data_IF_996533957397
#
_entry.id   IF_996533957397
#
_cell.length_a   1.000
_cell.length_b   1.000
_cell.length_c   1.000
_cell.angle_alpha   90.00
_cell.angle_beta   90.00
_cell.angle_gamma   90.00
#
_symmetry.space_group_name_H-M   'P 1'
#
loop_
_entity.id
_entity.type
_entity.pdbx_description
1 polymer ?
#
# COMPACT_ATOMS: atom_id res chain seq x y z
N UNK A 1 20.68 -7.34 19.56
CA UNK A 1 19.72 -7.97 20.24
C UNK A 1 18.75 -7.44 21.67
N UNK A 2 19.80 -6.92 22.72
CA UNK A 2 19.20 -6.20 23.76
C UNK A 2 18.68 -4.83 23.52
N UNK A 3 18.66 -3.96 22.28
CA UNK A 3 18.26 -2.79 22.02
C UNK A 3 16.85 -3.32 21.43
N UNK A 4 16.85 -4.31 20.36
CA UNK A 4 15.56 -4.84 20.04
C UNK A 4 14.58 -5.34 20.97
N UNK A 5 15.23 -5.69 22.14
CA UNK A 5 13.83 -6.28 23.07
C UNK A 5 13.81 -5.04 23.58
N UNK A 6 14.55 -3.95 24.30
CA UNK A 6 14.55 -2.88 24.75
C UNK A 6 13.28 -1.84 23.95
N UNK A 7 13.40 -2.36 22.91
CA UNK A 7 12.00 -1.77 21.77
C UNK A 7 10.70 -2.38 21.95
N UNK A 8 10.62 -3.89 21.56
CA UNK A 8 10.09 -4.88 21.75
C UNK A 8 9.04 -4.17 23.30
N UNK A 9 9.33 -4.04 23.99
CA UNK A 9 8.99 -3.81 25.35
C UNK A 9 8.24 -2.42 25.73
N UNK A 10 8.94 -1.78 24.98
CA UNK A 10 8.71 -0.37 24.90
C UNK A 10 7.01 0.17 24.14
N UNK A 11 7.01 -0.78 22.81
CA UNK A 11 6.17 -1.06 21.83
C UNK A 11 5.20 -1.54 22.40
N UNK A 12 5.31 -2.71 22.95
CA UNK A 12 4.28 -3.07 23.56
C UNK A 12 3.38 -2.57 24.76
N UNK A 13 3.62 -1.53 25.11
CA UNK A 13 2.97 -0.27 26.37
C UNK A 13 2.49 0.40 26.02
N UNK A 14 2.29 0.68 24.36
CA UNK A 14 1.47 1.58 23.40
C UNK A 14 -0.29 0.94 23.76
N UNK A 15 -0.80 1.76 23.92
CA UNK A 15 -2.18 2.03 23.94
C UNK A 15 -3.08 2.17 22.47
N UNK A 16 -3.98 1.68 22.64
CA UNK A 16 -4.96 2.26 21.25
C UNK A 16 -5.04 3.87 20.68
N UNK A 17 -4.50 5.04 21.85
CA UNK A 17 -4.41 6.20 22.12
C UNK A 17 -2.88 6.81 21.33
N UNK A 18 -2.75 5.97 21.49
CA UNK A 18 -0.77 6.84 21.53
C UNK A 18 -0.52 6.03 19.86
N UNK A 19 -0.95 4.75 19.30
CA UNK A 19 -1.16 4.42 18.15
C UNK A 19 -2.24 5.49 17.41
N UNK A 20 -2.73 5.80 17.89
CA UNK A 20 -3.88 7.03 16.95
C UNK A 20 -3.48 8.53 17.27
N UNK A 21 -2.18 8.90 17.95
CA UNK A 21 -1.85 10.08 17.90
C UNK A 21 -1.59 11.28 17.20
N UNK A 22 -1.33 11.04 15.60
CA UNK A 22 -1.59 11.92 14.84
C UNK A 22 -1.45 10.13 13.36
N UNK A 23 -1.74 10.82 12.29
CA UNK A 23 -1.81 9.86 10.79
C UNK A 23 -0.73 9.12 11.08
N UNK A 24 0.64 9.29 11.25
CA UNK A 24 1.66 8.61 10.85
C UNK A 24 1.94 7.23 11.80
N UNK A 25 1.46 7.60 12.98
CA UNK A 25 1.42 6.51 13.65
C UNK A 25 0.03 5.29 14.07
N UNK A 26 -1.33 6.19 13.65
CA UNK A 26 -2.30 5.24 12.52
C UNK A 26 -1.81 4.66 11.64
N UNK A 27 -1.21 5.20 10.62
CA UNK A 27 -0.81 4.29 9.82
C UNK A 27 0.21 3.06 9.74
N UNK A 28 1.43 3.54 10.94
CA UNK A 28 2.04 2.33 11.67
C UNK A 28 1.58 1.34 11.99
N UNK A 29 0.12 1.66 13.02
CA UNK A 29 -0.59 1.09 13.19
C UNK A 29 -1.60 0.39 12.66
N UNK A 30 -2.09 0.23 11.68
CA UNK A 30 -2.42 -0.53 10.12
C UNK A 30 -1.27 -1.15 9.61
N UNK A 31 -0.22 -0.85 9.55
CA UNK A 31 0.55 -2.12 9.00
C UNK A 31 1.10 -2.72 10.11
N UNK A 32 0.74 -3.21 11.28
CA UNK A 32 1.32 -3.79 12.27
C UNK A 32 0.17 -5.11 11.75
N UNK A 33 -1.09 -5.15 11.36
CA UNK A 33 -2.05 -5.71 11.02
C UNK A 33 -1.66 -6.64 9.99
N UNK A 34 -0.97 -5.80 8.85
CA UNK A 34 -0.75 -6.80 8.01
C UNK A 34 0.30 -7.83 8.25
N UNK A 35 1.41 -7.80 9.05
CA UNK A 35 1.88 -8.82 9.43
C UNK A 35 1.48 -9.58 10.63
N UNK A 36 0.37 -9.84 10.87
CA UNK A 36 0.15 -10.66 11.77
C UNK A 36 -0.06 -11.88 10.96
N UNK A 37 0.06 -13.22 12.29
CA UNK A 37 -0.12 -14.19 11.49
C UNK A 37 -1.46 -14.69 11.40
N UNK A 38 -2.23 -15.24 10.27
CA UNK A 38 -3.12 -16.10 9.88
C UNK A 38 -3.11 -17.32 10.02
N UNK A 39 -4.30 -17.87 11.32
CA UNK A 39 -4.59 -18.72 11.83
C UNK A 39 -5.65 -19.74 11.08
N UNK A 40 -6.12 -20.97 11.11
CA UNK A 40 -7.29 -21.38 11.12
C UNK A 40 -7.93 -20.59 10.46
N UNK A 41 -9.41 -21.09 9.63
CA UNK A 41 -10.20 -20.29 9.42
C UNK A 41 -9.58 -19.56 8.22
N UNK A 42 -8.62 -18.60 7.91
CA UNK A 42 -8.29 -17.85 6.65
C UNK A 42 -7.95 -19.26 5.51
N UNK A 43 -7.40 -18.63 3.90
CA UNK A 43 -7.06 -19.02 3.18
C UNK A 43 -5.69 -20.06 2.96
N UNK A 44 -5.52 -21.52 2.42
CA UNK A 44 -4.14 -22.26 2.98
C UNK A 44 -3.27 -21.30 2.66
N UNK A 45 -2.97 -19.99 1.20
CA UNK A 45 -1.59 -19.71 1.36
C UNK A 45 -1.97 -18.64 2.21
N UNK A 46 -2.38 -18.04 2.86
CA UNK A 46 -2.24 -16.81 3.91
C UNK A 46 -1.57 -17.13 5.17
N UNK A 47 -1.95 -18.79 5.12
CA UNK A 47 -1.21 -19.44 6.93
C UNK A 47 0.58 -19.72 6.91
N UNK A 48 0.83 -19.39 5.76
CA UNK A 48 1.87 -19.84 5.14
C UNK A 48 2.75 -18.89 5.31
N UNK A 49 4.59 -19.26 5.78
CA UNK A 49 5.42 -18.09 5.86
C UNK A 49 6.21 -17.16 4.62
N UNK A 50 5.70 -17.95 3.59
CA UNK A 50 6.48 -17.35 2.56
C UNK A 50 5.32 -16.17 2.26
N UNK A 51 3.93 -15.74 2.61
CA UNK A 51 2.67 -15.06 2.77
C UNK A 51 3.36 -14.30 3.84
N UNK A 52 3.69 -14.39 4.82
CA UNK A 52 3.86 -13.41 6.03
C UNK A 52 4.97 -12.67 5.27
N UNK A 53 5.77 -12.94 4.79
CA UNK A 53 7.15 -12.60 4.16
C UNK A 53 6.72 -11.99 3.04
N UNK A 54 5.62 -11.89 2.28
CA UNK A 54 5.09 -11.04 1.70
C UNK A 54 4.20 -9.98 1.77
N UNK A 55 4.12 -10.08 2.79
CA UNK A 55 2.94 -8.97 4.07
C UNK A 55 4.01 -8.20 4.41
N UNK A 56 5.13 -9.01 5.15
CA UNK A 56 6.39 -8.15 5.59
C UNK A 56 6.67 -7.14 4.13
N UNK A 57 7.23 -7.54 3.20
CA UNK A 57 7.61 -6.68 2.12
C UNK A 57 6.76 -5.55 1.82
N UNK A 58 5.14 -6.27 1.73
CA UNK A 58 4.00 -4.95 1.51
C UNK A 58 4.00 -4.03 2.58
N UNK A 59 4.70 -4.03 4.01
CA UNK A 59 4.27 -3.04 5.08
C UNK A 59 5.88 -2.69 4.92
N UNK A 60 6.99 -3.44 4.74
CA UNK A 60 8.15 -2.41 4.40
C UNK A 60 8.02 -1.70 3.19
N UNK A 61 7.29 -2.27 1.87
CA UNK A 61 7.17 -0.86 0.93
C UNK A 61 6.25 0.64 1.35
N UNK A 62 5.47 0.24 2.11
CA UNK A 62 4.40 1.08 2.57
C UNK A 62 5.14 1.86 3.84
N UNK A 63 5.88 1.20 4.48
CA UNK A 63 6.68 2.16 5.46
C UNK A 63 7.92 3.35 4.89
N UNK A 64 8.37 2.81 3.78
CA UNK A 64 9.46 3.67 2.88
C UNK A 64 8.45 4.81 2.24
N UNK A 65 7.58 4.33 1.92
CA UNK A 65 6.42 5.47 1.60
C UNK A 65 6.35 6.50 2.50
N UNK A 66 5.60 5.96 3.74
CA UNK A 66 5.51 6.57 4.46
C UNK A 66 6.59 8.19 4.97
N UNK A 67 7.96 7.25 5.34
CA UNK A 67 8.97 7.74 5.27
C UNK A 67 8.79 8.94 4.33
N UNK A 68 9.11 8.82 3.23
CA UNK A 68 9.08 9.46 2.11
C UNK A 68 8.26 10.98 2.07
N UNK A 69 6.64 10.38 2.34
CA UNK A 69 6.09 11.54 2.33
C UNK A 69 5.98 12.08 3.98
N UNK A 70 6.75 11.70 5.21
CA UNK A 70 6.82 12.49 6.11
C UNK A 70 8.40 13.54 6.33
N UNK A 71 9.39 12.75 5.68
CA UNK A 71 10.09 13.59 5.27
C UNK A 71 10.08 15.00 4.70
N UNK A 72 10.52 16.03 5.55
CA UNK A 72 10.21 17.71 4.58
C UNK A 72 11.34 18.11 3.38
N UNK A 73 10.52 17.31 2.48
CA UNK A 73 11.35 17.57 0.77
C UNK A 73 9.60 17.99 0.13
N UNK A 74 9.75 19.07 0.35
CA UNK A 74 8.60 20.01 -0.76
C UNK A 74 8.66 19.75 -2.10
N UNK A 75 8.22 18.48 -2.65
CA UNK A 75 8.31 18.35 -4.57
C UNK A 75 8.05 19.67 -4.95
N UNK A 76 8.84 20.45 -5.67
CA UNK A 76 8.80 21.50 -6.41
C UNK A 76 7.26 21.09 -7.51
N UNK A 77 6.55 22.08 -7.48
CA UNK A 77 5.50 21.73 -8.77
C UNK A 77 5.91 22.11 -9.85
N UNK A 78 5.60 21.10 -10.81
CA UNK A 78 6.29 21.01 -12.50
C UNK A 78 4.82 21.66 -13.29
N UNK A 79 4.79 21.99 -14.54
CA UNK A 79 3.96 22.04 -15.19
C UNK A 79 3.67 20.75 -16.26
N UNK A 80 2.66 20.10 -16.61
CA UNK A 80 2.59 18.95 -17.06
C UNK A 80 2.73 19.38 -18.87
N UNK A 81 3.77 18.52 -19.16
CA UNK A 81 3.99 18.58 -20.63
C UNK A 81 2.71 16.94 -21.28
N UNK A 82 1.59 17.55 -21.57
CA UNK A 82 0.42 16.41 -22.04
C UNK A 82 1.23 16.32 -23.19
N UNK A 83 1.59 14.69 -23.42
CA UNK A 83 1.35 13.55 -24.56
C UNK A 83 -0.12 13.35 -24.41
N UNK A 84 -0.95 14.01 -25.54
CA UNK A 84 -1.97 13.32 -25.99
C UNK A 84 -2.21 12.06 -26.56
N UNK A 85 -2.97 10.69 -25.72
CA UNK A 85 -3.51 9.60 -26.60
C UNK A 85 -4.63 9.96 -27.27
N UNK A 86 -4.72 10.07 -28.45
CA UNK A 86 -5.84 10.42 -29.45
C UNK A 86 -6.32 8.77 -30.40
N UNK A 87 -6.10 7.98 -30.05
CA UNK A 87 -7.33 7.26 -30.48
C UNK A 87 -7.94 5.89 -29.90
N UNK A 88 -9.39 5.71 -29.52
CA UNK A 88 -9.77 4.72 -29.12
C UNK A 88 -10.51 4.00 -29.85
N UNK A 89 -9.89 2.49 -30.39
CA UNK A 89 -10.37 1.55 -31.27
C UNK A 89 -11.92 0.77 -30.89
N UNK A 90 -12.62 0.18 -31.20
CA UNK A 90 -14.03 0.10 -30.74
C UNK A 90 -14.02 -1.74 -30.30
N UNK A 91 -14.22 -1.72 -28.92
CA UNK A 91 -14.06 -2.68 -28.12
C UNK A 91 -14.80 -3.69 -28.30
N UNK A 92 -14.81 -4.78 -28.58
CA UNK A 92 -15.85 -5.80 -28.57
C UNK A 92 -16.93 -6.04 -26.51
N UNK A 93 -17.54 -6.69 -27.69
CA UNK A 93 -18.63 -6.72 -25.90
C UNK A 93 -17.72 -6.89 -24.79
N UNK A 94 -17.57 -6.56 -23.38
CA UNK A 94 -17.13 -6.89 -22.14
C UNK A 94 -17.23 -8.34 -22.00
N UNK A 95 -16.17 -9.11 -21.70
CA UNK A 95 -16.65 -10.12 -21.18
C UNK A 95 -16.72 -10.35 -19.33
N UNK A 96 -17.96 -10.79 -18.97
CA UNK A 96 -18.55 -10.52 -17.79
C UNK A 96 -17.41 -10.26 -16.56
N UNK A 97 -17.75 -8.95 -15.63
CA UNK A 97 -16.77 -8.17 -15.03
C UNK A 97 -16.06 -9.69 -14.11
N UNK A 98 -14.57 -9.79 -14.14
CA UNK A 98 -13.74 -10.72 -13.12
C UNK A 98 -14.06 -10.54 -11.98
N UNK A 99 -14.66 -11.90 -11.21
CA UNK A 99 -15.40 -11.57 -9.92
C UNK A 99 -13.77 -10.83 -8.84
N UNK A 100 -13.66 -9.76 -8.42
CA UNK A 100 -13.14 -9.58 -7.70
C UNK A 100 -12.32 -10.03 -6.44
N UNK A 101 -11.29 -10.20 -6.29
CA UNK A 101 -10.79 -10.30 -4.65
C UNK A 101 -10.28 -9.27 -4.04
N UNK A 102 -10.94 -8.79 -2.75
CA UNK A 102 -10.31 -8.15 -1.75
C UNK A 102 -9.41 -8.71 -1.00
N UNK A 103 -8.24 -7.81 -0.93
CA UNK A 103 -6.95 -9.22 -0.06
C UNK A 103 -7.71 -8.84 1.68
N UNK A 104 -7.76 -10.12 2.24
CA UNK A 104 -8.67 -10.49 3.26
C UNK A 104 -8.09 -10.20 4.44
N UNK A 105 -7.95 -8.99 4.53
CA UNK A 105 -7.13 -8.51 6.23
C UNK A 105 -8.25 -7.14 6.68
N UNK A 106 -9.40 -7.76 7.53
CA UNK A 106 -10.12 -6.86 8.04
C UNK A 106 -9.70 -6.19 8.97
N UNK A 107 -8.88 -5.88 9.95
CA UNK A 107 -8.28 -5.39 11.27
C UNK A 107 -7.44 -4.26 10.20
N UNK A 108 -6.93 -4.13 9.38
CA UNK A 108 -5.75 -3.32 8.56
C UNK A 108 -7.29 -2.56 7.72
N UNK A 109 -8.53 -2.61 7.43
CA UNK A 109 -9.17 -2.01 6.20
C UNK A 109 -9.84 -1.27 7.47
N UNK A 110 -9.94 -2.07 8.97
CA UNK A 110 -11.02 -0.77 10.15
C UNK A 110 -9.90 -0.29 10.65
N UNK A 111 -8.68 -0.10 10.36
CA UNK A 111 -7.68 0.61 10.82
C UNK A 111 -7.26 2.21 10.22
N UNK A 112 -7.31 1.88 8.74
CA UNK A 112 -6.79 2.76 8.02
C UNK A 112 -8.19 3.47 7.70
N UNK A 113 -10.00 2.78 7.76
CA UNK A 113 -11.52 3.74 7.36
C UNK A 113 -10.77 4.24 9.23
N UNK A 114 -10.34 3.88 10.16
CA UNK A 114 -10.68 4.69 11.40
C UNK A 114 -9.72 5.84 10.91
N UNK A 115 -8.54 5.61 10.95
CA UNK A 115 -7.27 7.02 10.55
C UNK A 115 -8.09 7.72 9.12
N UNK A 116 -8.57 7.71 8.34
CA UNK A 116 -9.28 8.33 7.43
C UNK A 116 -10.50 9.01 8.12
N UNK A 117 -11.40 8.45 8.75
CA UNK A 117 -12.39 8.91 9.19
C UNK A 117 -12.14 10.11 10.48
N UNK A 118 -11.05 9.73 11.04
CA UNK A 118 -10.40 11.13 12.31
C UNK A 118 -9.60 12.02 11.27
N UNK A 119 -9.12 11.78 10.35
CA UNK A 119 -8.39 12.69 8.95
C UNK A 119 -9.95 13.56 8.60
N UNK A 120 -10.67 12.58 7.88
CA UNK A 120 -11.91 13.86 7.72
C UNK A 120 -12.52 14.47 8.79
N UNK A 121 -12.94 14.16 9.83
CA UNK A 121 -13.81 14.79 10.87
C UNK A 121 -12.57 16.11 11.62
N UNK A 122 -10.75 16.06 11.85
CA UNK A 122 -10.11 16.76 12.26
C UNK A 122 -10.18 17.79 11.31
N UNK A 123 -10.40 17.98 9.71
CA UNK A 123 -10.02 18.71 9.18
C UNK A 123 -11.42 19.35 8.95
N UNK A 124 -12.41 18.88 9.11
CA UNK A 124 -13.40 19.57 8.81
C UNK A 124 -13.76 20.47 10.06
N UNK A 125 -13.43 19.67 11.44
CA UNK A 125 -13.42 20.93 12.08
C UNK A 125 -12.28 21.86 12.00
N UNK A 126 -11.14 21.99 11.81
CA UNK A 126 -10.63 22.93 11.52
C UNK A 126 -11.36 24.53 10.36
N UNK A 127 -12.05 23.69 9.70
CA UNK A 127 -12.89 24.53 8.34
C UNK A 127 -11.73 24.66 7.51
N UNK A 128 -10.95 23.62 7.42
CA UNK A 128 -9.72 23.53 5.96
C UNK A 128 -10.01 23.39 4.95
N UNK A 129 -11.72 22.51 4.87
CA UNK A 129 -11.73 21.51 3.58
C UNK A 129 -12.92 22.57 2.59
N UNK A 130 -12.32 22.71 1.60
CA UNK A 130 -13.17 22.86 0.55
C UNK A 130 -14.01 21.78 -0.11
N UNK A 131 -15.30 21.70 -0.94
CA UNK A 131 -15.92 21.07 -1.40
C UNK A 131 -15.38 19.91 -1.87
N UNK A 132 -14.52 20.14 -2.70
CA UNK A 132 -13.98 19.43 -3.90
C UNK A 132 -13.46 18.52 -2.66
N UNK A 133 -12.22 19.09 -1.68
CA UNK A 133 -11.37 18.14 -1.07
C UNK A 133 -12.57 17.36 0.04
N UNK A 134 -13.75 17.99 0.40
CA UNK A 134 -14.50 17.43 1.17
C UNK A 134 -15.05 15.91 0.40
N UNK A 135 -15.67 16.39 -0.89
CA UNK A 135 -16.07 15.23 -1.54
C UNK A 135 -15.23 13.99 -1.68
N UNK A 136 -13.71 14.52 -2.05
CA UNK A 136 -12.99 13.55 -2.11
C UNK A 136 -12.50 12.62 -1.26
N UNK A 137 -12.57 13.41 0.11
CA UNK A 137 -12.10 12.36 1.06
C UNK A 137 -12.99 11.62 1.80
N UNK A 138 -14.72 12.18 1.52
CA UNK A 138 -15.73 11.42 1.70
C UNK A 138 -15.99 10.04 0.71
N UNK A 139 -15.38 9.96 -0.25
CA UNK A 139 -15.51 9.19 -1.17
C UNK A 139 -14.92 8.00 -0.63
N UNK A 140 -13.39 8.45 -0.29
CA UNK A 140 -12.39 7.86 -0.25
C UNK A 140 -12.90 6.65 1.38
N UNK A 141 -13.22 7.80 2.08
CA UNK A 141 -13.78 7.10 3.22
C UNK A 141 -15.23 6.09 3.18
N UNK A 142 -16.63 6.08 2.45
CA UNK A 142 -17.08 4.86 1.79
C UNK A 142 -16.58 4.16 0.98
N UNK A 143 -15.20 4.06 0.19
CA UNK A 143 -15.39 3.45 -0.15
C UNK A 143 -14.18 2.62 0.16
N UNK A 144 -13.50 2.75 1.67
CA UNK A 144 -13.07 1.71 2.48
C UNK A 144 -14.38 1.04 3.29
N UNK A 145 -15.28 1.74 3.44
CA UNK A 145 -16.21 1.29 4.46
C UNK A 145 -16.64 0.02 3.36
N UNK A 146 -17.29 -0.17 1.98
CA UNK A 146 -17.19 -0.82 1.11
C UNK A 146 -16.38 -1.89 1.43
N UNK A 147 -15.19 -1.68 0.96
CA UNK A 147 -13.75 -2.76 0.89
C UNK A 147 -13.41 -3.42 2.70
N UNK A 148 -13.88 -2.73 3.72
CA UNK A 148 -14.32 -3.26 5.06
C UNK A 148 -15.20 -4.71 4.93
N UNK A 149 -16.09 -4.25 4.49
CA UNK A 149 -17.61 -5.10 4.50
C UNK A 149 -17.45 -5.98 3.58
N UNK A 150 -16.81 -6.03 2.50
CA UNK A 150 -16.41 -6.92 1.68
C UNK A 150 -15.40 -7.97 2.07
N UNK A 151 -14.35 -7.21 2.76
CA UNK A 151 -13.33 -8.18 3.21
C UNK A 151 -13.79 -8.80 4.61
N UNK A 152 -14.43 -8.49 5.08
CA UNK A 152 -15.38 -9.63 6.07
C UNK A 152 -16.06 -10.45 6.05
N UNK A 153 -16.97 -10.11 4.75
CA UNK A 153 -17.61 -11.26 4.31
C UNK A 153 -16.95 -12.19 3.89
N UNK A 154 -15.79 -11.99 2.72
CA UNK A 154 -14.97 -12.82 2.20
C UNK A 154 -14.36 -13.67 3.78
N UNK A 155 -14.06 -13.18 4.47
CA UNK A 155 -13.08 -14.22 5.50
C UNK A 155 -14.68 -14.74 6.01
N UNK A 156 -15.56 -14.44 6.44
CA UNK A 156 -17.27 -15.33 6.99
C UNK A 156 -17.21 -16.72 5.78
N UNK A 157 -16.16 -16.64 4.31
CA UNK A 157 -16.83 -17.42 2.94
C UNK A 157 -18.14 -17.43 2.71
N UNK A 158 -18.80 -15.67 2.23
CA UNK A 158 -19.70 -15.68 1.97
C UNK A 158 -19.46 -15.03 0.91
N UNK A 159 -20.83 -15.33 -0.42
CA UNK A 159 -20.32 -15.05 -1.74
C UNK A 159 -21.25 -13.80 -1.98
N UNK A 160 -19.73 -13.35 -3.05
CA UNK A 160 -19.79 -11.98 -3.46
C UNK A 160 -21.17 -11.51 -4.20
N UNK A 161 -21.65 -10.52 -4.27
CA UNK A 161 -22.92 -9.93 -4.83
C UNK A 161 -22.61 -9.84 -6.03
N UNK A 162 -23.42 -9.68 -7.42
CA UNK A 162 -22.97 -9.05 -8.70
C UNK A 162 -22.77 -7.05 -8.05
N UNK A 163 -23.10 -6.98 -7.52
CA UNK A 163 -22.98 -5.46 -6.87
C UNK A 163 -21.69 -5.21 -6.68
N UNK A 164 -21.09 -5.84 -5.58
CA UNK A 164 -19.58 -6.04 -5.41
C UNK A 164 -18.91 -6.15 -5.97
N UNK A 165 -19.24 -7.37 -7.37
CA UNK A 165 -18.03 -7.36 -8.38
C UNK A 165 -17.84 -6.15 -9.15
N UNK A 166 -19.24 -5.39 -9.41
CA UNK A 166 -19.15 -4.32 -9.84
C UNK A 166 -18.18 -3.17 -9.31
N UNK A 167 -18.62 -3.20 -8.07
CA UNK A 167 -17.48 -1.98 -7.14
C UNK A 167 -16.53 -2.24 -7.06
N UNK A 168 -15.99 -3.69 -7.20
CA UNK A 168 -14.45 -4.50 -7.24
C UNK A 168 -13.75 -4.01 -8.25
N UNK A 169 -14.34 -3.83 -9.53
CA UNK A 169 -14.13 -3.72 -11.28
C UNK A 169 -14.15 -2.30 -11.19
N UNK A 170 -14.96 -1.38 -10.45
CA UNK A 170 -14.81 0.03 -10.69
C UNK A 170 -14.01 0.75 -9.35
N UNK A 171 -13.40 -0.26 -8.56
CA UNK A 171 -12.36 0.33 -7.42
C UNK A 171 -10.87 1.03 -8.50
N UNK A 172 -10.10 1.01 -8.77
CA UNK A 172 -9.23 1.59 -9.10
C UNK A 172 -9.79 2.86 -9.97
N UNK A 173 -10.69 3.22 -10.62
CA UNK A 173 -11.09 4.30 -10.95
C UNK A 173 -11.73 5.61 -9.50
N UNK A 174 -12.30 4.75 -8.52
CA UNK A 174 -12.90 4.82 -7.29
C UNK A 174 -11.63 5.62 -6.85
N UNK A 175 -10.97 4.61 -6.47
CA UNK A 175 -9.51 5.39 -6.27
C UNK A 175 -8.74 6.46 -6.54
N UNK A 176 -8.77 6.09 -8.14
CA UNK A 176 -8.29 7.44 -8.65
C UNK A 176 -9.06 8.78 -8.79
N UNK A 177 -10.21 8.66 -8.08
CA UNK A 177 -11.24 9.95 -7.79
C UNK A 177 -10.85 10.23 -6.60
N UNK A 178 -10.65 9.36 -5.57
CA UNK A 178 -10.81 10.16 -4.64
C UNK A 178 -9.04 10.96 -4.13
N UNK A 179 -7.92 10.00 -4.93
CA UNK A 179 -6.54 10.61 -5.50
C UNK A 179 -6.88 12.46 -5.81
N UNK A 180 -8.28 12.45 -6.55
CA UNK A 180 -8.46 13.43 -7.36
C UNK A 180 -7.02 13.99 -8.45
N UNK A 181 -6.90 14.99 -8.99
CA UNK A 181 -6.16 15.66 -10.00
C UNK A 181 -4.57 15.96 -9.44
N UNK A 182 -3.91 14.70 -9.29
CA UNK A 182 -2.66 14.46 -9.03
C UNK A 182 -1.84 13.70 -10.29
N UNK A 183 -0.78 14.58 -10.47
CA UNK A 183 -0.12 13.88 -12.17
C UNK A 183 0.30 12.96 -11.80
N UNK A 184 0.03 12.18 -12.71
CA UNK A 184 1.05 10.51 -12.94
C UNK A 184 1.96 10.19 -12.35
N UNK A 185 2.96 11.50 -12.08
CA UNK A 185 4.27 11.55 -11.50
C UNK A 185 3.95 10.93 -9.97
N UNK A 186 3.20 11.87 -9.38
CA UNK A 186 2.67 11.66 -7.46
C UNK A 186 1.69 10.32 -8.02
N UNK A 187 1.22 9.76 -8.67
CA UNK A 187 0.22 8.27 -8.40
C UNK A 187 1.56 7.41 -8.23
N UNK A 188 2.77 7.48 -8.93
CA UNK A 188 4.42 6.41 -8.91
C UNK A 188 4.44 5.82 -7.79
N UNK A 189 4.32 5.02 -7.55
CA UNK A 189 4.96 3.62 -6.16
C UNK A 189 6.68 3.75 -6.18
N UNK A 190 7.14 4.31 -7.44
CA UNK A 190 8.93 3.94 -7.12
C UNK A 190 9.46 5.39 -6.87
N UNK A 191 9.42 5.27 -4.99
CA UNK A 191 10.08 6.65 -4.39
C UNK A 191 10.82 5.70 -3.52
N UNK A 192 11.65 6.61 -2.83
CA UNK A 192 12.71 6.68 -2.17
C UNK A 192 12.99 7.36 -0.92
N UNK A 193 13.80 6.73 -0.09
CA UNK A 193 13.51 7.74 1.39
C UNK A 193 15.32 7.63 1.66
N UNK A 194 15.98 8.64 1.94
CA UNK A 194 17.11 8.12 2.97
C UNK A 194 16.43 8.27 4.94
N UNK A 195 16.62 7.55 5.18
CA UNK A 195 15.98 7.27 6.61
C UNK A 195 17.00 7.29 7.42
N UNK A 196 18.35 7.47 7.26
CA UNK A 196 19.43 7.73 8.39
C UNK A 196 20.69 7.54 7.54
N UNK A 197 21.60 8.52 8.06
CA UNK A 197 22.96 9.23 7.96
C UNK A 197 23.98 8.61 8.52
N UNK A 198 24.95 7.78 8.43
CA UNK A 198 25.67 7.36 9.45
C UNK A 198 27.05 8.02 8.33
N UNK A 199 27.47 9.64 9.53
CA UNK A 199 28.59 10.44 9.46
C UNK A 199 30.09 9.97 8.92
N UNK A 200 30.23 8.28 9.95
CA UNK A 200 31.35 7.94 10.25
C UNK A 200 31.78 7.02 8.93
N UNK A 201 30.61 6.37 8.07
CA UNK A 201 31.08 5.58 7.17
C UNK A 201 30.74 6.43 5.99
N UNK A 202 30.23 7.85 5.98
CA UNK A 202 29.55 8.49 5.23
C UNK A 202 28.95 7.62 4.18
N UNK A 203 27.86 6.85 4.60
CA UNK A 203 27.07 5.78 3.89
C UNK A 203 25.40 6.45 4.56
N UNK A 204 24.17 6.72 3.55
CA UNK A 204 22.65 6.37 4.02
C UNK A 204 22.73 5.73 3.76
N UNK A 205 21.02 5.15 4.84
CA UNK A 205 20.45 4.47 4.50
C UNK A 205 19.29 4.48 3.77
N UNK A 206 19.01 3.91 2.17
CA UNK A 206 18.08 4.40 1.77
C UNK A 206 16.73 3.11 1.56
N UNK A 207 16.03 3.86 1.85
CA UNK A 207 14.50 2.33 1.88
C UNK A 207 13.51 3.17 0.49
N UNK A 208 13.34 2.30 -0.53
CA UNK A 208 12.57 2.68 -1.49
C UNK A 208 11.57 1.08 -1.86
N UNK A 209 10.05 1.90 -2.43
CA UNK A 209 9.41 0.92 -3.33
C UNK A 209 9.99 1.23 -4.78
N UNK A 210 9.71 -0.04 -5.55
CA UNK A 210 10.35 -0.12 -7.23
C UNK A 210 9.12 -0.38 -7.83
N UNK A 211 9.22 -0.97 -9.17
CA UNK A 211 7.71 -1.25 -9.98
C UNK A 211 6.61 -1.83 -9.00
N UNK A 212 6.03 -2.34 -9.54
CA UNK A 212 4.63 -3.17 -8.53
C UNK A 212 4.90 -4.46 -9.35
N UNK A 213 5.12 -5.11 -8.99
CA UNK A 213 5.07 -7.17 -9.37
C UNK A 213 3.38 -7.61 -9.16
N UNK A 214 3.83 -8.67 -9.51
CA UNK A 214 2.10 -9.51 -9.30
C UNK A 214 2.05 -10.59 -8.76
N UNK A 215 0.99 -11.12 -7.65
CA UNK A 215 1.45 -11.94 -7.17
C UNK A 215 0.13 -12.60 -7.99
N UNK A 216 0.19 -14.27 -7.70
CA UNK A 216 -0.68 -15.21 -8.16
C UNK A 216 -0.75 -16.02 -6.89
N UNK A 217 -2.18 -15.95 -6.39
CA UNK A 217 -2.85 -16.70 -5.38
C UNK A 217 -3.98 -17.70 -5.66
N UNK A 218 -3.57 -19.23 -5.44
CA UNK A 218 -5.04 -19.86 -5.52
C UNK A 218 -6.00 -19.80 -4.24
N UNK A 219 -7.08 -19.10 -4.69
CA UNK A 219 -8.55 -18.79 -3.51
C UNK A 219 -9.40 -19.39 -3.88
N UNK A 220 -9.30 -20.61 -2.37
CA UNK A 220 -11.45 -21.23 -2.44
C UNK A 220 -12.29 -20.79 -1.97
N UNK A 221 -13.01 -19.74 -3.28
CA UNK A 221 -14.21 -19.91 -3.22
C UNK A 221 -15.23 -20.43 -2.26
N UNK A 222 -16.36 -19.64 -1.65
CA UNK A 222 -17.30 -19.83 -1.19
C UNK A 222 -18.14 -20.87 -1.87
N UNK A 223 -18.21 -20.92 -3.13
CA UNK A 223 -18.93 -22.10 -4.06
C UNK A 223 -18.01 -23.43 -4.02
N UNK A 224 -16.83 -23.12 -3.17
CA UNK A 224 -15.88 -24.78 -3.16
C UNK A 224 -15.16 -24.81 -4.06
N UNK A 225 -15.03 -24.02 -5.13
CA UNK A 225 -14.06 -24.14 -6.29
C UNK A 225 -12.81 -23.42 -6.20
N UNK A 226 -11.77 -23.51 -6.64
CA UNK A 226 -10.70 -22.58 -6.45
C UNK A 226 -10.54 -22.16 -7.78
N UNK A 227 -9.65 -20.54 -7.69
CA UNK A 227 -9.39 -20.00 -8.77
C UNK A 227 -8.23 -19.62 -8.62
N UNK A 228 -7.42 -18.71 -9.76
CA UNK A 228 -6.67 -17.78 -9.61
C UNK A 228 -6.78 -17.15 -9.69
N UNK A 229 -6.49 -16.15 -8.52
CA UNK A 229 -6.48 -14.63 -8.11
C UNK A 229 -5.30 -13.44 -8.66
N UNK A 230 -4.97 -13.17 -9.64
CA UNK A 230 -3.97 -12.04 -9.94
C UNK A 230 -4.13 -10.47 -9.37
N UNK A 231 -2.90 -9.92 -8.54
CA UNK A 231 -3.00 -8.55 -8.20
C UNK A 231 -1.92 -7.91 -8.39
N UNK A 232 -2.11 -6.50 -8.31
CA UNK A 232 -0.65 -6.33 -8.26
C UNK A 232 0.16 -6.24 -6.46
N UNK A 233 1.28 -6.30 -6.09
CA UNK A 233 2.33 -6.04 -5.18
C UNK A 233 3.03 -5.04 -5.16
N UNK A 234 3.70 -4.50 -3.84
CA UNK A 234 4.83 -3.60 -3.83
C UNK A 234 6.05 -4.15 -4.04
N UNK A 235 7.30 -3.67 -4.41
CA UNK A 235 8.28 -4.58 -4.14
C UNK A 235 8.87 -3.72 -2.91
N UNK A 236 10.26 -3.82 -2.62
CA UNK A 236 10.72 -2.92 -1.43
C UNK A 236 12.60 -3.10 -1.63
N UNK A 237 12.75 -2.39 -1.45
CA UNK A 237 14.77 -1.87 -1.65
C UNK A 237 14.65 -1.59 -0.38
N UNK A 238 15.87 -2.00 0.52
CA UNK A 238 16.67 -1.32 1.39
C UNK A 238 18.60 -1.73 1.46
N UNK A 239 18.95 -0.58 0.85
CA UNK A 239 20.70 -0.64 0.96
C UNK A 239 21.44 1.00 1.48
N UNK A 240 22.41 0.36 1.04
CA UNK A 240 23.58 1.84 1.83
C UNK A 240 23.90 2.30 0.46
N UNK A 241 23.91 3.46 0.43
CA UNK A 241 24.60 4.22 -0.77
C UNK A 241 25.39 5.80 0.09
N UNK A 242 26.27 5.80 -1.24
CA UNK A 242 26.74 7.42 -0.40
C UNK A 242 26.36 8.64 -0.22
N UNK A 243 26.62 9.13 0.99
CA UNK A 243 25.80 10.31 1.33
C UNK A 243 26.31 11.69 0.16
N UNK A 244 27.25 11.77 -0.60
CA UNK A 244 27.67 12.65 -1.25
C UNK A 244 26.85 12.12 -2.59
N UNK A 245 25.72 11.34 -2.53
CA UNK A 245 25.51 11.10 -3.79
C UNK A 245 23.58 10.47 -3.27
N UNK A 246 23.24 11.15 -2.62
CA UNK A 246 21.78 10.90 -2.04
C UNK A 246 20.85 10.92 -3.31
N UNK A 247 19.72 9.81 -3.23
CA UNK A 247 19.03 9.69 -4.70
C UNK A 247 17.75 10.43 -4.16
N UNK A 248 17.48 10.87 -4.95
CA UNK A 248 15.70 11.72 -5.58
C UNK A 248 14.96 10.40 -6.04
N UNK A 249 13.83 11.06 -6.03
CA UNK A 249 12.83 9.76 -7.13
C UNK A 249 13.21 9.40 -8.13
N UNK A 250 13.85 10.78 -9.06
CA UNK A 250 14.03 10.29 -10.30
C UNK A 250 15.35 10.30 -10.73
N UNK A 251 16.56 9.93 -10.09
CA UNK A 251 17.84 8.80 -9.94
C UNK A 251 17.35 7.72 -9.54
N UNK A 252 16.34 7.26 -8.48
CA UNK A 252 15.62 6.17 -8.31
C UNK A 252 15.31 5.16 -9.56
N UNK A 253 14.40 6.32 -10.24
CA UNK A 253 13.45 6.25 -11.42
C UNK A 253 14.17 5.41 -12.70
N UNK A 254 16.09 6.31 -12.56
CA UNK A 254 16.59 5.92 -13.70
C UNK A 254 17.46 4.70 -13.67
N UNK A 255 17.39 4.73 -12.15
CA UNK A 255 18.06 2.85 -11.90
C UNK A 255 17.26 1.82 -11.89
N UNK A 256 16.07 1.97 -11.87
CA UNK A 256 15.10 0.71 -12.18
C UNK A 256 15.15 0.84 -13.52
N UNK A 257 14.87 1.67 -14.23
CA UNK A 257 14.90 1.50 -15.99
C UNK A 257 16.23 1.07 -16.48
N UNK A 258 17.38 1.49 -15.49
CA UNK A 258 18.65 0.91 -16.55
C UNK A 258 19.13 -0.33 -15.91
N UNK A 259 18.64 -1.53 -14.67
CA UNK A 259 18.54 -2.66 -14.77
C UNK A 259 19.68 -2.25 -13.34
N UNK A 260 20.08 -1.18 -12.81
CA UNK A 260 20.75 -1.13 -12.00
C UNK A 260 20.52 -0.92 -10.54
N UNK A 261 18.92 -1.32 -9.95
CA UNK A 261 18.89 -1.34 -8.96
C UNK A 261 19.09 -1.96 -8.05
N UNK A 262 19.45 -1.74 -6.70
CA UNK A 262 20.06 -2.99 -5.73
C UNK A 262 19.01 -3.71 -5.60
N UNK A 263 19.74 -5.02 -5.41
CA UNK A 263 18.94 -6.30 -4.84
C UNK A 263 17.97 -5.90 -4.27
N UNK A 264 16.70 -6.62 -4.28
CA UNK A 264 15.55 -6.80 -2.99
C UNK A 264 16.20 -7.73 -2.14
N UNK A 265 15.50 -7.45 -0.72
CA UNK A 265 16.35 -8.17 0.44
C UNK A 265 16.15 -9.88 0.17
N UNK A 266 17.06 -10.49 0.29
CA UNK A 266 17.42 -11.79 0.12
C UNK A 266 16.05 -12.55 0.86
N UNK A 267 15.44 -12.69 1.71
CA UNK A 267 14.28 -13.31 2.59
C UNK A 267 13.30 -13.53 1.96
N UNK A 268 12.80 -12.34 0.33
CA UNK A 268 12.05 -12.43 -0.20
C UNK A 268 12.09 -13.77 -0.76
N UNK A 269 13.09 -14.40 -1.49
CA UNK A 269 13.24 -16.07 -2.53
C UNK A 269 11.90 -16.67 -1.76
N UNK A 270 11.40 -16.81 -0.76
CA UNK A 270 10.96 -17.41 0.15
C UNK A 270 9.58 -17.54 -0.92
N UNK A 271 9.08 -16.54 -1.39
CA UNK A 271 7.66 -16.23 -1.92
C UNK A 271 7.71 -15.66 -3.25
N UNK A 272 8.78 -15.74 -3.94
CA UNK A 272 8.94 -14.16 -5.12
C UNK A 272 9.99 -15.51 -5.84
N UNK A 273 9.63 -15.46 -7.37
CA UNK A 273 10.41 -15.97 -8.99
C UNK A 273 10.16 -15.07 -9.37
N UNK A 274 11.54 -15.13 -9.68
CA UNK A 274 12.03 -14.02 -11.23
C UNK A 274 12.22 -15.20 -12.59
#
# INVERSE_FOLDING_TARGET
>A
QEQLEKLRVEFATLEPRDWNRNLYWSWLYALKTVIAECGKGYQTYQQTGAWLDRQLNTALASWAALRHNTILYAKQSYTPVHVGITSVEPTPPPPPPPKGLVEPLPEFYARILTTTKMAYSGLKELNVLNARSETRLSSLVTTLERLYDLCKRQVANKALTQEDNDFLAAFPEALKRAIGDVDDKGLKTTIIADVHTDLNSKLTLEEASGYVDFVIVAYKRAEGDIVLAVGPVLSYHEFKHPMADRLTDEKWQEMLRAGQAPAQPQWIHTYFAQ
#
